data_IF_472576050226
#
_entry.id   IF_472576050226
#
_cell.length_a   1.000
_cell.length_b   1.000
_cell.length_c   1.000
_cell.angle_alpha   90.00
_cell.angle_beta   90.00
_cell.angle_gamma   90.00
#
_symmetry.space_group_name_H-M   'P 1'
#
loop_
_entity.id
_entity.type
_entity.pdbx_description
1 polymer ?
#
# COMPACT_ATOMS: atom_id res chain seq x y z
N UNK A 1 30.68 -44.26 -12.91
CA UNK A 1 29.86 -43.69 -11.45
C UNK A 1 29.17 -42.80 -12.00
N UNK A 2 27.70 -43.09 -11.80
CA UNK A 2 27.03 -42.21 -12.27
C UNK A 2 26.55 -41.41 -10.58
N UNK A 3 26.40 -40.35 -10.68
CA UNK A 3 25.93 -39.35 -9.48
C UNK A 3 24.43 -39.20 -9.58
N UNK A 4 23.74 -39.60 -9.04
CA UNK A 4 21.86 -39.19 -9.21
C UNK A 4 21.36 -38.48 -8.83
N UNK A 5 20.60 -37.49 -9.85
CA UNK A 5 20.16 -36.38 -10.01
C UNK A 5 19.08 -36.34 -8.62
N UNK A 6 19.70 -34.93 -7.60
CA UNK A 6 18.58 -34.51 -6.88
C UNK A 6 17.31 -33.96 -7.36
N UNK A 7 16.18 -34.38 -6.63
CA UNK A 7 15.01 -33.70 -7.74
C UNK A 7 14.94 -32.01 -7.27
N UNK A 8 14.56 -31.59 -8.56
CA UNK A 8 13.86 -30.13 -8.28
C UNK A 8 12.73 -30.05 -7.02
N UNK A 9 13.44 -28.97 -6.36
CA UNK A 9 12.36 -28.37 -5.27
C UNK A 9 11.00 -27.74 -5.68
N UNK A 10 9.58 -28.24 -5.49
CA UNK A 10 8.48 -27.56 -6.05
C UNK A 10 8.40 -26.93 -5.17
N UNK A 11 7.92 -25.52 -5.36
CA UNK A 11 6.61 -24.10 -4.82
C UNK A 11 7.26 -23.56 -3.84
N UNK A 12 8.40 -22.84 -3.82
CA UNK A 12 8.17 -21.80 -3.05
C UNK A 12 7.18 -20.86 -3.25
N UNK A 13 6.26 -21.05 -2.34
CA UNK A 13 4.64 -21.04 -2.41
C UNK A 13 5.03 -19.14 -2.35
N UNK A 14 4.70 -18.74 -3.05
CA UNK A 14 4.46 -17.00 -2.56
C UNK A 14 3.77 -16.70 -1.26
N UNK A 15 4.30 -16.34 -0.18
CA UNK A 15 3.96 -16.25 1.01
C UNK A 15 3.45 -14.51 1.09
N UNK A 16 1.96 -14.42 1.48
CA UNK A 16 1.70 -13.46 1.18
C UNK A 16 1.98 -12.35 2.07
N UNK A 17 2.51 -11.38 1.30
CA UNK A 17 3.40 -10.49 1.97
C UNK A 17 1.77 -9.22 3.23
N UNK A 18 2.24 -10.14 4.13
CA UNK A 18 1.41 -9.53 5.55
C UNK A 18 1.85 -8.03 5.78
N UNK A 19 1.32 -6.86 5.15
CA UNK A 19 1.28 -6.19 5.31
C UNK A 19 0.88 -5.59 7.02
N UNK A 20 1.62 -6.11 7.29
CA UNK A 20 1.51 -5.32 9.47
C UNK A 20 1.28 -4.07 9.48
N UNK A 21 1.32 -3.16 8.86
CA UNK A 21 0.98 -2.13 9.73
C UNK A 21 0.23 -1.81 10.56
N UNK A 22 0.99 -1.81 11.48
CA UNK A 22 0.09 -1.85 13.62
C UNK A 22 -0.27 -0.54 13.53
N UNK A 23 -2.13 -0.53 14.25
CA UNK A 23 -2.55 0.67 14.85
C UNK A 23 -1.47 1.96 15.02
N UNK A 24 -0.42 1.55 16.40
CA UNK A 24 0.49 2.45 17.03
C UNK A 24 1.08 3.05 15.39
N UNK A 25 1.35 2.57 14.29
CA UNK A 25 2.76 3.58 13.92
C UNK A 25 1.57 4.42 13.13
N UNK A 26 0.32 4.27 12.83
CA UNK A 26 -0.71 5.08 11.94
C UNK A 26 -1.01 6.22 12.82
N UNK A 27 -1.73 5.83 14.09
CA UNK A 27 -1.90 7.06 14.61
C UNK A 27 -0.02 7.90 15.02
N UNK A 28 0.44 7.19 15.51
CA UNK A 28 1.87 8.15 15.37
C UNK A 28 1.68 8.83 13.86
N UNK A 29 1.65 8.28 12.81
CA UNK A 29 1.94 9.34 11.24
C UNK A 29 1.06 9.93 11.75
N UNK A 30 -0.44 10.16 12.18
CA UNK A 30 -1.14 11.68 12.19
C UNK A 30 -0.98 12.19 13.06
N UNK A 31 -0.25 12.17 14.35
CA UNK A 31 0.02 13.03 15.06
C UNK A 31 1.50 13.42 14.69
N UNK A 32 2.20 12.77 14.02
CA UNK A 32 3.63 13.69 13.72
C UNK A 32 3.11 14.94 12.56
N UNK A 33 2.06 14.25 11.80
CA UNK A 33 1.60 15.39 11.07
C UNK A 33 1.28 16.37 11.54
N UNK A 34 0.05 16.24 12.35
CA UNK A 34 -0.54 17.21 13.04
C UNK A 34 0.37 18.55 13.90
N UNK A 35 1.25 18.15 14.72
CA UNK A 35 2.17 18.63 15.10
C UNK A 35 3.18 19.37 13.81
N UNK A 36 3.05 19.01 13.02
CA UNK A 36 4.16 19.53 11.74
C UNK A 36 3.23 20.22 10.80
N UNK A 37 2.20 20.35 10.91
CA UNK A 37 1.20 20.87 9.93
C UNK A 37 0.71 22.21 10.99
N UNK A 38 0.48 22.07 12.44
CA UNK A 38 -0.06 23.25 13.51
C UNK A 38 1.04 23.81 13.35
N UNK A 39 2.65 23.30 13.71
CA UNK A 39 3.83 24.21 13.70
C UNK A 39 4.21 25.48 12.34
N UNK A 40 3.60 24.55 11.14
CA UNK A 40 3.75 25.22 9.91
C UNK A 40 2.83 26.42 10.05
N UNK A 41 1.61 26.03 10.38
CA UNK A 41 0.33 26.83 10.87
C UNK A 41 0.86 28.29 11.34
N UNK A 42 1.00 28.14 12.61
CA UNK A 42 1.53 28.80 13.80
C UNK A 42 2.78 29.75 13.12
N UNK A 43 3.80 29.68 12.11
CA UNK A 43 4.85 30.05 11.88
C UNK A 43 4.37 31.02 10.45
N UNK A 44 3.27 30.99 9.82
CA UNK A 44 2.77 31.63 9.39
C UNK A 44 1.38 32.41 9.92
N UNK A 45 1.25 31.99 10.92
CA UNK A 45 0.13 33.52 12.23
C UNK A 45 1.34 33.97 12.94
N UNK A 46 2.35 33.92 13.14
CA UNK A 46 3.36 34.74 14.26
C UNK A 46 4.36 35.54 12.67
N UNK A 47 4.11 35.41 11.41
CA UNK A 47 5.13 36.05 10.43
C UNK A 47 4.62 37.52 10.45
N UNK A 48 5.36 38.89 10.09
CA UNK A 48 5.15 40.04 10.34
C UNK A 48 4.90 40.17 9.11
N UNK A 49 3.74 39.67 8.41
CA UNK A 49 3.59 40.27 6.98
C UNK A 49 2.05 40.81 7.19
N UNK A 50 1.26 41.23 6.30
CA UNK A 50 0.67 42.26 5.55
C UNK A 50 -0.78 40.74 5.57
N UNK A 51 -2.00 40.98 6.04
CA UNK A 51 -3.09 40.24 6.38
C UNK A 51 -3.15 39.43 5.14
N UNK A 52 -3.19 40.13 3.79
CA UNK A 52 -3.47 39.25 2.79
C UNK A 52 -2.71 38.72 1.97
N UNK A 53 -0.95 38.82 2.41
CA UNK A 53 0.09 37.49 2.70
C UNK A 53 0.05 36.60 3.52
N UNK A 54 -0.62 36.77 4.65
CA UNK A 54 -1.00 35.35 5.42
C UNK A 54 -2.09 34.48 5.30
N UNK A 55 -3.42 35.48 4.34
CA UNK A 55 -4.00 34.64 3.35
C UNK A 55 -3.62 33.50 2.63
N UNK A 56 -2.83 34.53 1.88
CA UNK A 56 -2.42 33.16 0.66
C UNK A 56 -1.66 31.97 1.22
N UNK A 57 -0.82 32.45 1.94
CA UNK A 57 0.06 30.96 2.44
C UNK A 57 -0.53 30.18 2.88
N UNK A 58 -1.76 30.55 3.97
CA UNK A 58 -2.76 30.14 4.72
C UNK A 58 -3.55 29.19 3.39
N UNK A 59 -4.04 29.78 2.63
CA UNK A 59 -4.95 29.06 2.04
C UNK A 59 -4.03 27.67 0.65
N UNK A 60 -2.74 28.33 0.39
CA UNK A 60 -1.60 27.42 -0.16
C UNK A 60 -1.11 26.12 0.56
N UNK A 61 -0.76 25.96 1.87
CA UNK A 61 -0.91 25.54 2.71
C UNK A 61 -2.26 24.33 2.98
N UNK A 62 -3.56 24.82 3.26
CA UNK A 62 -4.69 23.77 3.10
C UNK A 62 -4.52 23.36 1.83
N UNK A 63 -4.66 24.15 0.95
CA UNK A 63 -4.77 23.26 -0.78
C UNK A 63 -3.79 22.29 -0.45
N UNK A 64 -2.49 22.71 -0.46
CA UNK A 64 -1.31 21.60 -0.79
C UNK A 64 -1.49 20.17 0.65
N UNK A 65 -2.16 20.37 1.55
CA UNK A 65 -2.40 19.42 2.43
C UNK A 65 -3.66 18.19 1.79
N UNK A 66 -4.61 19.49 1.89
CA UNK A 66 -5.85 18.71 0.88
C UNK A 66 -5.34 17.66 -0.60
N UNK A 67 -4.17 18.27 -1.26
CA UNK A 67 -4.26 17.73 -2.19
C UNK A 67 -3.50 16.57 -2.10
N UNK A 68 -2.19 16.41 -1.23
CA UNK A 68 -1.62 15.36 -0.54
C UNK A 68 -1.86 14.08 -0.59
N UNK A 69 -3.30 14.52 0.39
CA UNK A 69 -4.17 13.61 1.45
C UNK A 69 -5.41 12.65 -0.01
N UNK A 70 -5.67 13.56 -0.83
CA UNK A 70 -6.15 13.16 -1.84
C UNK A 70 -5.69 12.04 -2.97
N UNK A 71 -4.27 12.68 -3.37
CA UNK A 71 -3.30 11.79 -4.31
C UNK A 71 -2.61 10.22 -2.86
N UNK A 72 -2.84 10.64 -1.96
CA UNK A 72 -2.90 9.21 -0.80
C UNK A 72 -3.75 8.38 -0.95
N UNK A 73 -4.38 8.86 -0.96
CA UNK A 73 -6.33 7.84 -0.93
C UNK A 73 -6.31 7.44 -2.63
N UNK A 74 -6.04 8.19 -3.51
CA UNK A 74 -6.01 7.39 -4.91
C UNK A 74 -4.58 6.26 -5.14
N UNK A 75 -3.68 6.58 -4.51
CA UNK A 75 -2.61 5.71 -4.80
C UNK A 75 -2.59 4.20 -3.72
N UNK A 76 -3.43 4.67 -2.56
CA UNK A 76 -4.15 3.14 -1.58
C UNK A 76 -5.55 2.89 -2.22
N UNK A 77 -6.06 3.38 -2.98
CA UNK A 77 -7.40 2.60 -3.69
C UNK A 77 -6.64 1.83 -4.43
N UNK A 78 -5.86 1.94 -5.02
CA UNK A 78 -5.18 1.55 -6.18
C UNK A 78 -4.28 0.21 -5.92
N UNK A 79 -3.67 0.15 -4.61
CA UNK A 79 -2.77 -0.81 -3.89
C UNK A 79 -4.29 -2.02 -3.57
N UNK A 80 -5.08 -1.40 -3.28
CA UNK A 80 -6.67 -2.38 -2.50
C UNK A 80 -6.71 -3.03 -4.01
N UNK A 81 -7.71 -2.23 -4.86
CA UNK A 81 -7.96 -2.65 -6.51
C UNK A 81 -6.95 -4.24 -6.94
N UNK A 82 -5.54 -3.74 -6.98
CA UNK A 82 -4.79 -4.45 -7.47
C UNK A 82 -4.98 -5.92 -6.93
N UNK A 83 -4.57 -5.49 -4.87
CA UNK A 83 -4.59 -6.69 -4.38
C UNK A 83 -5.33 -7.91 -4.49
N UNK A 84 -6.83 -6.72 -4.93
CA UNK A 84 -8.39 -7.79 -5.07
C UNK A 84 -8.40 -8.90 -6.12
N UNK A 85 -7.86 -7.87 -6.93
CA UNK A 85 -7.76 -9.06 -8.26
C UNK A 85 -7.20 -10.14 -8.27
N UNK A 86 -5.86 -9.92 -8.09
CA UNK A 86 -4.59 -10.63 -8.03
C UNK A 86 -4.95 -12.09 -6.95
N UNK A 87 -6.06 -11.76 -5.96
CA UNK A 87 -6.67 -12.80 -5.00
C UNK A 87 -7.40 -13.78 -5.29
N UNK A 88 -8.30 -12.85 -6.55
CA UNK A 88 -9.38 -13.60 -7.40
C UNK A 88 -9.10 -14.42 -8.35
N UNK A 89 -7.67 -13.73 -9.26
CA UNK A 89 -6.87 -15.00 -10.16
C UNK A 89 -6.63 -15.79 -9.54
N UNK A 90 -5.82 -15.81 -7.79
CA UNK A 90 -5.32 -16.96 -7.88
C UNK A 90 -6.35 -18.16 -7.32
N UNK A 91 -7.61 -17.27 -7.11
CA UNK A 91 -8.79 -18.51 -6.05
C UNK A 91 -9.54 -19.33 -7.71
N UNK A 92 -9.55 -18.63 -8.71
CA UNK A 92 -9.86 -18.62 -10.04
C UNK A 92 -8.82 -19.95 -10.63
N UNK A 93 -7.48 -19.53 -10.49
CA UNK A 93 -6.37 -20.51 -11.20
C UNK A 93 -6.71 -22.31 -10.58
N UNK A 94 -6.24 -21.85 -9.00
CA UNK A 94 -6.76 -22.83 -8.06
C UNK A 94 -8.15 -24.16 -8.08
N UNK A 95 -9.51 -22.88 -8.72
CA UNK A 95 -10.03 -23.86 -9.64
C UNK A 95 -9.92 -24.44 -10.52
N UNK A 96 -9.42 -23.42 -11.43
CA UNK A 96 -8.76 -23.98 -12.80
C UNK A 96 -8.03 -26.06 -12.82
N UNK A 97 -7.08 -25.81 -12.03
CA UNK A 97 -6.42 -26.37 -11.33
C UNK A 97 -6.80 -27.91 -10.65
N UNK A 98 -8.24 -27.10 -9.86
CA UNK A 98 -8.40 -28.63 -9.05
C UNK A 98 -9.76 -28.89 -10.24
N UNK A 99 -10.57 -28.45 -10.88
CA UNK A 99 -11.03 -29.28 -12.42
C UNK A 99 -10.58 -29.69 -13.48
N UNK A 100 -9.35 -29.03 -13.66
CA UNK A 100 -8.49 -29.82 -14.27
C UNK A 100 -6.96 -30.25 -14.06
N UNK A 101 -7.14 -31.40 -13.05
CA UNK A 101 -6.22 -31.90 -12.51
C UNK A 101 -5.78 -33.13 -14.16
N UNK A 102 -4.55 -32.71 -14.50
CA UNK A 102 -3.99 -33.74 -15.43
C UNK A 102 -3.23 -34.76 -14.86
N UNK A 103 -2.53 -34.73 -13.37
CA UNK A 103 -1.76 -35.56 -13.07
C UNK A 103 -2.45 -36.89 -12.45
N UNK A 104 -4.25 -37.32 -12.53
CA UNK A 104 -5.01 -38.17 -12.66
C UNK A 104 -4.83 -39.24 -13.43
N UNK A 105 -4.28 -38.80 -14.92
CA UNK A 105 -3.94 -39.48 -16.48
C UNK A 105 -2.86 -39.75 -16.47
N UNK A 106 -2.26 -40.98 -16.14
CA UNK A 106 -1.46 -41.79 -16.73
C UNK A 106 -0.47 -42.46 -15.70
N UNK A 107 -0.86 -43.29 -14.88
CA UNK A 107 -0.49 -44.71 -13.91
C UNK A 107 -1.01 -45.54 -14.00
N UNK A 108 -1.35 -46.02 -15.72
CA UNK A 108 -1.22 -47.19 -16.19
C UNK A 108 0.41 -47.66 -17.62
#
# INVERSE_FOLDING_TARGET
MCTPAAPPHPGAMNAPMQSRTTAAYHVQAILSFAISGTALAAGIAYLPVGGWTRAFLGIGLLYTVTSSFTLAKVIRDRQESSDTVARVDQARLEKLLSEHDPFKVEGV
#
